data_IF_320596579479
#
_entry.id   IF_320596579479
#
_cell.length_a   1.000
_cell.length_b   1.000
_cell.length_c   1.000
_cell.angle_alpha   90.00
_cell.angle_beta   90.00
_cell.angle_gamma   90.00
#
_symmetry.space_group_name_H-M   'P 1'
#
loop_
_entity.id
_entity.type
_entity.pdbx_description
1 polymer ?
#
# COMPACT_ATOMS: atom_id res chain seq x y z
N UNK A 1 9.38 6.96 -17.81
CA UNK A 1 7.91 7.41 -17.34
C UNK A 1 7.00 6.33 -17.80
N UNK A 2 5.77 5.96 -16.96
CA UNK A 2 5.24 4.92 -17.73
C UNK A 2 4.02 6.09 -18.36
N UNK A 3 3.30 5.45 -18.86
CA UNK A 3 1.94 6.39 -19.54
C UNK A 3 0.94 6.35 -18.25
N UNK A 4 0.86 5.39 -17.27
CA UNK A 4 -0.13 5.50 -16.40
C UNK A 4 0.97 6.68 -15.27
N UNK A 5 2.89 6.46 -14.77
CA UNK A 5 2.76 7.93 -14.36
C UNK A 5 2.45 8.66 -14.65
N UNK A 6 2.63 9.04 -16.12
CA UNK A 6 2.41 10.81 -16.90
C UNK A 6 1.25 10.91 -16.56
N UNK A 7 0.11 10.26 -16.54
CA UNK A 7 -1.34 10.88 -16.19
C UNK A 7 -1.36 11.27 -14.64
N UNK A 8 -0.94 9.84 -13.96
CA UNK A 8 -0.79 9.85 -12.59
C UNK A 8 -0.36 11.57 -11.82
N UNK A 9 0.74 12.35 -12.58
CA UNK A 9 1.38 13.15 -12.28
C UNK A 9 1.32 14.45 -13.11
N UNK A 10 0.17 14.37 -13.78
CA UNK A 10 0.48 15.19 -15.39
C UNK A 10 -0.33 16.51 -14.49
N UNK A 11 0.37 17.66 -14.92
CA UNK A 11 -0.75 19.41 -14.70
C UNK A 11 -1.88 19.23 -15.42
N UNK A 12 -2.75 19.88 -15.12
CA UNK A 12 -4.41 20.19 -16.06
C UNK A 12 -3.87 20.28 -17.29
N UNK A 13 -3.26 20.74 -17.98
CA UNK A 13 -3.09 21.56 -19.57
C UNK A 13 -2.33 19.90 -19.81
N UNK A 14 -1.77 19.01 -19.71
CA UNK A 14 -1.06 18.22 -20.14
C UNK A 14 -1.92 17.10 -19.97
N UNK A 15 -3.01 16.77 -19.27
CA UNK A 15 -3.87 16.14 -18.96
C UNK A 15 -4.86 16.22 -19.90
N UNK A 16 -5.43 17.29 -20.17
CA UNK A 16 -6.52 18.01 -21.01
C UNK A 16 -5.93 17.49 -22.72
N UNK A 17 -4.58 18.02 -23.14
CA UNK A 17 -4.00 17.63 -23.87
C UNK A 17 -3.93 15.90 -23.99
N UNK A 18 -3.97 15.17 -23.50
CA UNK A 18 -3.54 14.08 -23.53
C UNK A 18 -4.79 12.98 -23.49
N UNK A 19 -5.88 13.26 -22.69
CA UNK A 19 -7.22 13.06 -23.26
C UNK A 19 -8.26 13.32 -24.58
N UNK A 20 -7.86 14.45 -24.28
CA UNK A 20 -8.74 15.32 -25.94
C UNK A 20 -7.97 14.45 -27.25
N UNK A 21 -6.80 14.28 -26.92
CA UNK A 21 -6.20 13.46 -28.07
C UNK A 21 -6.21 11.95 -28.62
N UNK A 22 -6.80 11.61 -27.07
CA UNK A 22 -6.91 9.97 -26.87
C UNK A 22 -8.37 9.91 -27.79
N UNK A 23 -9.10 10.67 -27.22
CA UNK A 23 -11.02 10.82 -27.25
C UNK A 23 -10.85 10.93 -28.67
N UNK A 24 -10.33 11.74 -29.41
CA UNK A 24 -10.71 11.90 -30.83
C UNK A 24 -9.94 11.18 -31.97
N UNK A 25 -9.51 10.16 -31.70
CA UNK A 25 -9.14 8.71 -32.65
C UNK A 25 -10.24 8.31 -32.66
N UNK A 26 -11.20 8.34 -33.50
CA UNK A 26 -12.55 7.89 -33.41
C UNK A 26 -12.69 7.20 -35.34
N UNK A 27 -12.75 6.17 -34.93
CA UNK A 27 -13.69 5.31 -36.77
C UNK A 27 -14.89 5.06 -36.04
N UNK A 28 -15.61 4.42 -34.68
CA UNK A 28 -17.01 4.19 -34.61
C UNK A 28 -17.52 4.83 -33.61
N UNK A 29 -18.86 4.29 -33.66
CA UNK A 29 -20.05 5.38 -33.22
C UNK A 29 -19.65 5.74 -31.43
N UNK A 30 -19.94 6.77 -31.58
CA UNK A 30 -19.29 7.26 -29.79
C UNK A 30 -20.21 6.35 -28.92
N UNK A 31 -19.25 5.63 -28.08
CA UNK A 31 -19.38 5.03 -27.04
C UNK A 31 -19.78 5.83 -25.51
N UNK A 32 -20.42 5.47 -24.89
CA UNK A 32 -21.11 6.70 -23.79
C UNK A 32 -20.96 5.58 -22.54
N UNK A 33 -20.78 6.39 -21.11
CA UNK A 33 -20.33 5.75 -19.76
C UNK A 33 -18.98 5.18 -19.67
N UNK A 34 -18.88 4.01 -19.21
CA UNK A 34 -17.81 3.18 -18.50
C UNK A 34 -17.02 2.88 -19.89
N UNK A 35 -18.01 2.60 -21.37
CA UNK A 35 -17.11 2.00 -22.60
C UNK A 35 -16.57 3.07 -22.92
N UNK A 36 -17.10 4.30 -23.30
CA UNK A 36 -16.27 5.74 -23.53
C UNK A 36 -14.67 5.29 -22.77
N UNK A 37 -15.04 5.24 -21.04
CA UNK A 37 -13.45 5.11 -20.41
C UNK A 37 -12.97 3.98 -20.55
N UNK A 38 -13.31 2.56 -21.14
CA UNK A 38 -12.79 1.82 -21.38
C UNK A 38 -11.79 1.90 -22.99
N UNK A 39 -12.80 2.81 -23.61
CA UNK A 39 -12.17 3.28 -25.40
C UNK A 39 -10.78 3.68 -24.83
N UNK A 40 -10.74 4.90 -24.22
CA UNK A 40 -9.99 5.96 -23.50
C UNK A 40 -8.76 5.33 -23.14
N UNK A 41 -8.85 5.01 -22.53
CA UNK A 41 -7.87 3.58 -21.63
C UNK A 41 -7.23 3.12 -22.77
N UNK A 42 -7.76 1.68 -23.71
CA UNK A 42 -7.38 1.25 -24.35
C UNK A 42 -6.06 2.17 -25.91
N UNK A 43 -7.17 3.77 -26.28
CA UNK A 43 -6.43 4.45 -27.00
C UNK A 43 -4.96 4.70 -26.43
N UNK A 44 -4.72 4.84 -25.18
CA UNK A 44 -3.97 5.07 -24.37
C UNK A 44 -3.03 4.37 -24.08
N UNK A 45 -3.41 2.90 -24.80
CA UNK A 45 -2.41 1.89 -24.17
C UNK A 45 -2.82 1.19 -22.72
N UNK A 46 -3.60 1.27 -22.09
CA UNK A 46 -4.02 1.51 -20.28
C UNK A 46 -5.22 0.56 -20.67
N UNK A 47 -5.34 -0.11 -19.58
CA UNK A 47 -6.24 -1.00 -18.36
C UNK A 47 -7.07 -0.23 -18.18
N UNK A 48 -8.78 -0.63 -17.91
CA UNK A 48 -9.87 0.44 -17.64
C UNK A 48 -9.04 0.63 -15.86
N UNK A 49 -8.82 -0.14 -15.00
CA UNK A 49 -8.27 -0.14 -13.67
C UNK A 49 -6.91 1.13 -13.28
N UNK A 50 -6.16 0.98 -14.46
CA UNK A 50 -5.35 1.89 -14.35
C UNK A 50 -5.41 3.25 -15.45
N UNK A 51 -6.13 3.31 -15.84
CA UNK A 51 -6.67 5.09 -16.54
C UNK A 51 -7.48 5.79 -15.35
N UNK A 52 -8.79 4.94 -14.74
CA UNK A 52 -9.45 5.40 -13.73
C UNK A 52 -8.24 5.67 -12.34
N UNK A 53 -7.44 4.52 -12.13
CA UNK A 53 -6.51 4.80 -10.83
C UNK A 53 -5.63 6.11 -11.00
N UNK A 54 -4.91 6.43 -12.57
CA UNK A 54 -4.16 7.10 -12.70
C UNK A 54 -4.49 8.81 -12.35
N UNK A 55 -6.13 8.84 -12.85
CA UNK A 55 -6.59 9.69 -13.19
C UNK A 55 -7.35 10.24 -11.55
N UNK A 56 -8.10 8.99 -11.17
CA UNK A 56 -8.40 9.25 -9.77
C UNK A 56 -7.20 9.69 -8.66
N UNK A 57 -6.25 9.48 -8.70
CA UNK A 57 -5.36 9.66 -7.68
C UNK A 57 -4.41 11.25 -8.19
N UNK A 58 -4.61 11.40 -9.63
CA UNK A 58 -4.41 12.76 -10.14
C UNK A 58 -4.38 14.05 -9.34
N UNK A 59 -4.06 14.89 -8.38
CA UNK A 59 -4.34 16.36 -7.77
C UNK A 59 -5.05 16.98 -8.65
N UNK A 60 -5.32 17.29 -10.10
CA UNK A 60 -6.27 18.36 -10.88
C UNK A 60 -7.07 17.63 -11.17
N UNK A 61 -7.51 16.49 -11.72
CA UNK A 61 -8.79 16.31 -12.25
C UNK A 61 -10.14 16.39 -11.91
N UNK A 62 -9.65 17.04 -10.47
CA UNK A 62 -11.33 17.09 -9.91
C UNK A 62 -11.88 18.74 -10.43
N UNK A 63 -10.99 19.58 -10.89
CA UNK A 63 -11.15 20.96 -11.48
C UNK A 63 -11.42 20.77 -13.01
N UNK A 64 -11.44 19.58 -13.30
CA UNK A 64 -11.36 18.95 -14.67
C UNK A 64 -12.81 18.43 -15.43
N UNK A 65 -14.23 19.62 -15.23
CA UNK A 65 -15.45 19.12 -15.38
C UNK A 65 -15.23 18.06 -16.30
N UNK A 66 -14.88 19.07 -17.71
CA UNK A 66 -15.16 18.33 -18.87
C UNK A 66 -14.34 17.02 -19.10
N UNK A 67 -13.36 17.31 -18.68
CA UNK A 67 -12.13 16.04 -18.91
C UNK A 67 -13.08 14.81 -18.30
N UNK A 68 -13.73 14.82 -17.37
CA UNK A 68 -14.79 13.89 -16.65
C UNK A 68 -16.07 13.26 -17.53
N UNK A 69 -16.58 14.36 -17.79
CA UNK A 69 -17.88 14.37 -18.80
C UNK A 69 -17.09 13.52 -20.17
N UNK A 70 -15.97 13.75 -21.09
CA UNK A 70 -14.98 13.14 -22.01
C UNK A 70 -15.08 11.85 -21.64
N UNK A 71 -14.84 11.30 -20.63
CA UNK A 71 -14.20 10.24 -19.94
C UNK A 71 -15.57 9.11 -19.70
N UNK A 72 -16.84 9.75 -20.03
CA UNK A 72 -18.43 9.09 -19.59
C UNK A 72 -18.58 9.30 -17.97
N UNK A 73 -17.55 10.16 -17.02
CA UNK A 73 -18.08 10.59 -15.49
C UNK A 73 -19.11 12.02 -15.67
N UNK A 74 -20.35 11.64 -14.79
CA UNK A 74 -21.20 12.50 -14.31
C UNK A 74 -21.13 13.36 -13.34
N UNK A 75 -19.02 13.03 -12.11
CA UNK A 75 -19.00 13.73 -11.65
C UNK A 75 -17.82 13.28 -10.78
N UNK A 76 -17.40 13.94 -10.31
CA UNK A 76 -15.91 13.79 -9.89
C UNK A 76 -15.93 12.54 -8.82
N UNK A 77 -17.03 12.51 -8.03
CA UNK A 77 -17.98 11.48 -7.26
C UNK A 77 -17.50 10.11 -7.70
N UNK A 78 -18.50 10.14 -9.05
CA UNK A 78 -18.15 8.53 -9.87
C UNK A 78 -16.80 8.30 -10.46
N UNK A 79 -16.32 9.55 -10.76
CA UNK A 79 -14.58 8.80 -11.06
C UNK A 79 -14.52 8.13 -9.93
N UNK A 80 -14.11 9.02 -8.50
CA UNK A 80 -14.34 8.34 -7.22
C UNK A 80 -13.83 6.87 -6.52
N UNK A 81 -15.70 6.90 -6.99
CA UNK A 81 -16.30 5.08 -6.57
C UNK A 81 -15.62 4.64 -7.71
N UNK A 82 -15.35 4.41 -9.21
CA UNK A 82 -14.50 3.30 -9.83
C UNK A 82 -13.10 3.51 -9.47
N UNK A 83 -12.65 4.29 -9.09
CA UNK A 83 -10.99 4.58 -8.32
C UNK A 83 -10.91 4.15 -7.29
N UNK A 84 -11.74 4.07 -6.25
CA UNK A 84 -11.69 3.73 -5.04
C UNK A 84 -12.24 1.55 -5.39
N UNK A 85 -12.96 1.15 -5.86
CA UNK A 85 -13.14 -0.44 -6.53
C UNK A 85 -12.10 -0.73 -6.98
N UNK A 86 -11.51 -0.06 -8.48
CA UNK A 86 -10.46 -0.70 -8.94
C UNK A 86 -9.20 -0.80 -7.82
N UNK A 87 -8.86 0.17 -7.21
CA UNK A 87 -7.89 0.47 -6.32
C UNK A 87 -7.87 -0.59 -5.25
N UNK A 88 -9.46 -0.65 -4.44
CA UNK A 88 -9.34 -2.23 -3.92
C UNK A 88 -9.49 -3.69 -4.13
N UNK A 89 -10.49 -3.35 -5.40
CA UNK A 89 -10.52 -4.62 -5.99
C UNK A 89 -9.75 -5.43 -7.28
N UNK A 90 -9.02 -4.52 -7.70
CA UNK A 90 -7.56 -4.59 -8.92
C UNK A 90 -6.84 -5.24 -7.94
N UNK A 91 -6.22 -7.03 -7.46
CA UNK A 91 -5.24 -7.36 -7.08
C UNK A 91 -4.20 -7.64 -8.20
N UNK A 92 -3.50 -7.11 -8.58
CA UNK A 92 -2.14 -7.22 -9.34
C UNK A 92 -2.53 -7.81 -10.84
N UNK A 93 -4.20 -7.78 -11.34
CA UNK A 93 -4.11 -8.13 -12.37
C UNK A 93 -4.46 -6.97 -13.51
N UNK A 94 -4.72 -5.99 -13.67
CA UNK A 94 -4.90 -4.97 -14.51
C UNK A 94 -4.33 -3.37 -13.74
N UNK A 95 -4.08 -3.51 -12.58
CA UNK A 95 -3.38 -2.15 -11.77
C UNK A 95 -2.10 -3.41 -11.35
N UNK A 96 -1.26 -2.70 -12.29
CA UNK A 96 0.14 -3.74 -11.57
C UNK A 96 0.69 -3.53 -10.42
N UNK A 97 1.39 -4.29 -9.48
CA UNK A 97 2.38 -3.50 -8.48
C UNK A 97 2.85 -2.33 -8.59
N UNK A 98 3.76 -2.18 -10.22
CA UNK A 98 4.38 -1.41 -10.21
C UNK A 98 3.28 0.60 -9.89
N UNK A 99 2.25 -0.38 -10.74
CA UNK A 99 1.14 1.42 -10.60
C UNK A 99 0.75 1.57 -9.54
N UNK A 100 0.70 0.44 -8.61
CA UNK A 100 0.16 0.73 -6.80
C UNK A 100 1.48 1.36 -6.40
N UNK A 101 2.54 1.28 -6.53
CA UNK A 101 3.77 1.87 -6.05
C UNK A 101 3.95 3.06 -6.16
N UNK A 102 3.34 3.21 -7.57
CA UNK A 102 3.52 5.05 -8.28
C UNK A 102 2.98 5.99 -7.51
N UNK A 103 1.37 4.95 -7.51
CA UNK A 103 0.53 5.60 -6.87
C UNK A 103 0.75 6.57 -5.15
N UNK A 104 1.03 5.76 -4.28
CA UNK A 104 1.71 5.85 -3.39
C UNK A 104 2.98 6.44 -3.20
N UNK A 105 3.78 6.48 -3.79
CA UNK A 105 5.00 7.53 -4.20
C UNK A 105 4.16 9.33 -4.61
N UNK A 106 3.39 9.52 -5.13
CA UNK A 106 2.41 10.05 -4.95
C UNK A 106 2.11 10.77 -4.16
N UNK A 107 0.73 9.86 -3.81
CA UNK A 107 -0.09 10.41 -3.27
C UNK A 107 0.06 11.07 -1.52
N UNK A 108 2.06 10.73 -1.03
CA UNK A 108 2.50 11.35 0.16
C UNK A 108 2.54 12.74 -0.08
N UNK A 109 2.89 13.06 -1.03
CA UNK A 109 3.13 14.43 -1.22
C UNK A 109 1.57 15.70 -1.56
N UNK A 110 0.52 14.84 -1.19
CA UNK A 110 -0.84 15.31 -1.38
C UNK A 110 -2.19 14.92 -0.49
N UNK A 111 -2.27 15.70 0.54
CA UNK A 111 -2.94 15.18 1.82
C UNK A 111 -4.00 14.42 1.90
N UNK A 112 -5.15 15.15 0.94
CA UNK A 112 -6.19 14.83 0.74
C UNK A 112 -6.21 13.27 -0.34
N UNK A 113 -5.42 13.04 -1.13
CA UNK A 113 -5.24 12.00 -1.41
C UNK A 113 -4.87 10.71 -0.75
N UNK A 114 -3.84 11.42 0.37
CA UNK A 114 -3.21 10.36 0.79
C UNK A 114 -4.62 9.54 2.17
N UNK A 115 -5.33 10.71 2.47
CA UNK A 115 -6.25 10.24 3.57
C UNK A 115 -7.39 9.76 2.89
N UNK A 116 -7.25 9.46 1.50
CA UNK A 116 -7.93 8.30 0.78
C UNK A 116 -7.43 7.43 0.99
N UNK A 117 -6.32 7.01 0.39
CA UNK A 117 -5.82 5.93 0.54
C UNK A 117 -5.70 5.38 1.79
N UNK A 118 -4.95 5.99 2.68
CA UNK A 118 -5.24 5.34 4.34
C UNK A 118 -6.62 4.90 4.29
N UNK A 119 -8.11 5.87 4.08
CA UNK A 119 -9.10 4.65 4.20
C UNK A 119 -9.02 3.37 3.53
N UNK A 120 -8.69 3.45 2.00
CA UNK A 120 -8.79 2.22 1.09
C UNK A 120 -8.05 1.03 1.63
N UNK A 121 -6.66 1.84 2.22
CA UNK A 121 -5.67 0.43 2.95
C UNK A 121 -6.16 -1.19 3.15
N UNK A 122 -7.28 -0.61 3.92
CA UNK A 122 -7.83 -1.99 4.92
C UNK A 122 -7.88 -3.21 4.45
N UNK A 123 -8.76 -2.04 3.58
CA UNK A 123 -9.82 -3.09 2.58
C UNK A 123 -8.74 -3.80 1.59
N UNK A 124 -8.31 -3.27 0.81
CA UNK A 124 -7.12 -3.41 -0.18
C UNK A 124 -6.42 -4.82 -0.17
N UNK A 125 -6.01 -4.62 1.72
CA UNK A 125 -4.98 -5.19 2.36
C UNK A 125 -5.87 -6.82 2.62
N UNK A 126 -6.60 -7.00 3.43
CA UNK A 126 -7.62 -7.66 2.86
C UNK A 126 -7.97 -8.61 2.01
N UNK A 127 -8.27 -8.15 1.32
CA UNK A 127 -8.45 -8.70 -0.19
C UNK A 127 -7.13 -9.19 -0.98
N UNK A 128 -6.39 -9.04 -0.38
CA UNK A 128 -4.43 -8.99 -0.82
C UNK A 128 -4.42 -10.19 0.03
N UNK A 129 -4.28 -10.37 0.92
CA UNK A 129 -4.86 -11.85 2.27
C UNK A 129 -5.43 -12.53 1.91
N UNK A 130 -6.76 -12.47 1.34
CA UNK A 130 -7.57 -13.55 0.87
C UNK A 130 -6.82 -14.46 -0.25
N UNK A 131 -6.93 -13.41 -1.06
CA UNK A 131 -6.37 -14.12 -2.45
C UNK A 131 -4.79 -14.93 -2.08
N UNK A 132 -3.82 -14.86 -1.22
CA UNK A 132 -2.95 -15.41 -1.03
C UNK A 132 -3.18 -16.74 -0.16
N UNK A 133 -4.32 -16.46 1.09
CA UNK A 133 -4.67 -17.38 1.69
C UNK A 133 -5.51 -18.86 0.39
N UNK A 134 -6.24 -18.23 -0.40
CA UNK A 134 -6.58 -18.77 -1.16
C UNK A 134 -5.71 -19.36 -2.38
N UNK A 135 -4.52 -19.36 -2.97
CA UNK A 135 -3.86 -19.13 -3.99
C UNK A 135 -2.10 -19.60 -4.00
N UNK A 136 -1.78 -19.20 -2.58
CA UNK A 136 -0.23 -19.61 -1.97
C UNK A 136 0.40 -19.04 -2.66
N UNK A 137 0.12 -18.08 -3.76
CA UNK A 137 1.56 -18.20 -5.65
C UNK A 137 2.26 -17.03 -4.75
N UNK A 138 3.55 -18.07 -5.19
CA UNK A 138 4.85 -17.28 -4.66
C UNK A 138 5.13 -16.00 -4.94
N UNK A 139 4.70 -15.79 -6.42
CA UNK A 139 5.07 -14.67 -7.42
C UNK A 139 3.92 -13.09 -6.43
N UNK A 140 2.22 -13.68 -6.27
CA UNK A 140 1.92 -12.65 -5.56
C UNK A 140 2.37 -11.93 -4.37
N UNK A 141 2.58 -13.26 -3.40
CA UNK A 141 3.04 -13.30 -2.36
C UNK A 141 4.51 -12.29 -2.11
N UNK A 142 5.30 -12.10 -3.47
CA UNK A 142 6.35 -11.06 -4.00
C UNK A 142 6.01 -9.53 -3.75
N UNK A 143 4.91 -9.69 -4.86
CA UNK A 143 4.15 -8.36 -5.03
C UNK A 143 3.56 -7.83 -3.71
N UNK A 144 2.57 -8.99 -2.88
CA UNK A 144 2.26 -7.95 -1.83
C UNK A 144 3.46 -7.16 -0.39
N UNK A 145 4.47 -8.86 -0.18
CA UNK A 145 5.74 -7.99 0.63
C UNK A 145 6.26 -6.34 0.00
N UNK A 146 6.59 -6.34 -1.68
CA UNK A 146 6.94 -4.64 -2.23
C UNK A 146 6.00 -3.93 -1.56
N UNK A 147 4.66 -4.26 -1.61
CA UNK A 147 3.71 -3.05 -1.65
C UNK A 147 3.64 -2.75 0.05
N UNK A 148 4.01 -4.24 1.02
CA UNK A 148 3.67 -3.48 2.56
C UNK A 148 5.01 -2.76 2.95
N UNK A 149 5.92 -3.50 2.33
CA UNK A 149 7.19 -2.39 2.46
C UNK A 149 6.96 -0.93 1.96
N UNK A 150 6.25 -0.73 0.80
CA UNK A 150 6.08 0.71 0.33
C UNK A 150 5.00 1.52 1.38
N UNK A 151 3.82 1.07 1.61
CA UNK A 151 2.85 1.38 2.82
C UNK A 151 3.90 1.84 3.89
N UNK A 152 4.72 1.43 4.55
CA UNK A 152 5.54 1.55 5.79
C UNK A 152 6.70 2.79 5.65
N UNK A 153 7.02 2.49 4.19
CA UNK A 153 8.59 3.01 4.08
C UNK A 153 8.43 4.66 3.10
N UNK A 154 7.38 4.70 2.51
CA UNK A 154 6.90 5.67 1.80
C UNK A 154 5.99 7.08 2.59
N UNK A 155 5.56 6.59 3.92
CA UNK A 155 4.97 7.13 4.80
C UNK A 155 3.35 7.12 4.34
N UNK A 156 2.73 6.18 3.47
CA UNK A 156 1.36 5.80 3.64
C UNK A 156 0.86 5.72 4.89
N UNK A 157 1.67 4.23 6.00
CA UNK A 157 0.99 4.26 6.96
C UNK A 157 0.88 5.30 7.91
N UNK A 158 -0.04 5.22 8.42
CA UNK A 158 -0.32 5.77 9.86
C UNK A 158 -0.04 5.44 11.51
N UNK A 159 -0.15 5.89 12.34
CA UNK A 159 0.07 4.66 13.79
C UNK A 159 -0.85 3.95 13.81
N UNK A 160 -2.26 4.49 13.65
CA UNK A 160 -3.17 3.93 13.84
C UNK A 160 -3.32 2.46 13.13
N UNK A 161 -2.80 2.60 11.50
CA UNK A 161 -2.92 1.65 11.12
C UNK A 161 -1.93 0.76 11.60
N UNK A 162 -0.39 1.07 12.04
CA UNK A 162 0.30 0.04 12.53
C UNK A 162 -0.01 -0.41 13.98
N UNK A 163 -0.83 0.03 14.40
CA UNK A 163 -1.05 -0.61 16.49
C UNK A 163 -2.23 -1.16 16.16
N UNK A 164 -3.12 -1.38 14.84
CA UNK A 164 -4.05 -2.03 14.26
C UNK A 164 -3.57 -3.08 13.47
N UNK A 165 -2.14 -3.53 13.40
CA UNK A 165 -1.65 -4.55 12.75
C UNK A 165 -0.84 -4.78 13.84
N UNK A 166 -0.07 -4.94 14.98
CA UNK A 166 0.69 -5.10 15.86
C UNK A 166 -0.38 -5.60 17.42
N UNK A 167 -1.98 -5.20 17.03
CA UNK A 167 -3.14 -5.21 17.95
C UNK A 167 -3.20 -7.67 17.70
N UNK A 168 -3.16 -7.50 15.93
CA UNK A 168 -3.43 -9.06 15.85
C UNK A 168 -2.36 -10.13 16.31
N UNK A 169 -1.95 -10.54 17.16
CA UNK A 169 -1.35 -11.32 17.45
C UNK A 169 -0.70 -12.85 16.54
N UNK A 170 -1.62 -13.37 16.05
CA UNK A 170 -1.60 -14.57 15.36
C UNK A 170 -2.00 -14.25 13.52
N UNK A 171 -1.60 -13.21 13.04
CA UNK A 171 -1.56 -13.05 11.88
C UNK A 171 -0.24 -13.62 11.13
N UNK A 172 -0.97 -14.96 10.45
CA UNK A 172 0.57 -15.41 9.55
C UNK A 172 1.01 -14.56 8.56
N UNK A 173 0.18 -13.80 8.45
CA UNK A 173 0.61 -12.65 7.58
C UNK A 173 1.67 -11.53 7.74
N UNK A 174 1.68 -11.37 9.13
CA UNK A 174 2.54 -10.63 9.78
C UNK A 174 3.79 -11.65 9.82
N UNK A 175 3.69 -12.46 10.25
CA UNK A 175 5.23 -13.47 10.15
C UNK A 175 6.04 -13.72 8.80
N UNK A 176 4.92 -13.71 7.70
CA UNK A 176 5.23 -13.71 6.15
C UNK A 176 6.15 -12.41 5.64
N UNK A 177 5.82 -11.58 5.95
CA UNK A 177 5.67 -9.83 5.93
C UNK A 177 7.32 -9.54 6.72
N UNK A 178 7.70 -10.39 7.73
CA UNK A 178 8.40 -9.75 8.55
C UNK A 178 8.01 -8.25 8.93
N UNK A 179 6.58 -7.86 9.52
CA UNK A 179 5.99 -7.06 9.39
C UNK A 179 6.39 -6.00 10.83
N UNK A 180 6.88 -6.65 12.03
CA UNK A 180 6.96 -6.03 12.85
C UNK A 180 8.45 -5.48 12.67
N UNK A 181 9.28 -5.58 11.97
CA UNK A 181 10.51 -5.12 11.53
C UNK A 181 9.92 -4.18 10.52
N UNK A 182 9.25 -4.06 9.30
CA UNK A 182 8.71 -3.00 8.66
C UNK A 182 8.42 -2.09 9.43
N UNK A 183 7.58 -2.07 10.79
CA UNK A 183 7.26 -0.90 11.56
C UNK A 183 8.41 -0.20 12.38
N UNK A 184 9.09 -0.89 12.98
CA UNK A 184 10.57 -0.89 13.70
C UNK A 184 11.09 0.04 12.86
N UNK A 185 11.00 0.00 11.41
CA UNK A 185 12.14 0.18 10.46
C UNK A 185 11.50 1.79 9.90
N UNK A 186 9.75 1.73 9.93
CA UNK A 186 9.67 3.02 9.46
C UNK A 186 9.41 3.70 10.40
N UNK A 187 9.61 3.89 11.75
CA UNK A 187 9.93 5.05 12.85
C UNK A 187 8.22 4.84 13.41
N UNK A 188 7.23 4.51 12.94
CA UNK A 188 6.09 5.14 12.84
C UNK A 188 6.01 5.19 14.71
N UNK A 189 6.23 4.11 15.34
CA UNK A 189 6.09 3.85 16.98
C UNK A 189 7.34 3.24 17.41
N UNK A 190 7.91 3.76 18.73
CA UNK A 190 8.86 3.69 19.24
C UNK A 190 9.71 2.43 19.27
N UNK A 191 10.61 2.01 19.21
CA UNK A 191 11.52 0.69 18.95
C UNK A 191 10.89 -0.18 20.53
N UNK A 192 11.08 0.65 21.96
CA UNK A 192 10.91 0.10 22.94
C UNK A 192 9.40 -0.17 23.49
N UNK A 193 8.21 0.79 22.73
CA UNK A 193 7.11 0.77 22.67
C UNK A 193 6.74 -0.99 22.12
N UNK A 194 7.20 -1.33 20.75
CA UNK A 194 7.06 -2.33 20.32
C UNK A 194 7.51 -3.47 21.08
N UNK A 195 8.70 -3.37 21.44
CA UNK A 195 9.56 -4.90 21.58
C UNK A 195 9.00 -4.85 22.86
N UNK A 196 8.88 -4.19 23.96
CA UNK A 196 7.95 -4.89 26.09
C UNK A 196 6.30 -5.18 25.10
N UNK A 197 6.13 -5.10 24.05
CA UNK A 197 4.51 -5.49 24.24
C UNK A 197 4.50 -6.91 24.06
N UNK A 198 3.41 -7.41 24.92
CA UNK A 198 3.09 -9.04 25.09
C UNK A 198 2.45 -9.21 23.72
N UNK A 199 1.95 -8.48 22.72
CA UNK A 199 1.08 -8.88 21.36
C UNK A 199 2.62 -9.33 20.24
N UNK A 200 3.40 -9.21 20.54
CA UNK A 200 4.76 -9.47 19.89
C UNK A 200 5.60 -10.60 20.21
N UNK A 201 5.61 -11.42 19.28
CA UNK A 201 5.99 -13.31 19.87
C UNK A 201 7.33 -12.87 19.73
N UNK A 202 7.68 -13.56 20.54
CA UNK A 202 9.51 -13.91 21.11
C UNK A 202 10.13 -14.39 19.69
N UNK A 203 9.59 -14.98 18.86
CA UNK A 203 10.51 -15.04 17.50
C UNK A 203 10.44 -13.70 16.64
N UNK A 204 9.37 -13.20 16.74
CA UNK A 204 9.42 -11.74 16.18
C UNK A 204 10.39 -10.84 16.84
N UNK A 205 10.53 -10.78 18.49
CA UNK A 205 11.65 -10.13 18.93
C UNK A 205 12.80 -10.76 18.69
N UNK A 206 13.34 -11.99 18.47
CA UNK A 206 14.05 -12.24 18.25
C UNK A 206 15.13 -11.80 16.59
N UNK A 207 13.77 -11.82 15.71
CA UNK A 207 14.37 -11.93 14.53
C UNK A 207 14.56 -10.15 14.28
N UNK A 208 13.93 -9.21 15.35
CA UNK A 208 14.54 -7.39 15.20
C UNK A 208 16.23 -7.55 15.96
N UNK A 209 15.88 -8.33 16.93
CA UNK A 209 17.80 -8.49 17.52
C UNK A 209 18.82 -9.15 16.12
N UNK A 210 18.50 -10.08 15.78
CA UNK A 210 19.08 -10.53 14.88
C UNK A 210 19.46 -9.26 13.76
N UNK A 211 18.30 -8.61 13.25
CA UNK A 211 18.75 -7.64 12.26
C UNK A 211 19.04 -6.30 13.14
N UNK A 212 19.82 -6.36 13.97
CA UNK A 212 20.07 -4.88 14.66
C UNK A 212 19.84 -4.05 14.97
N UNK A 213 17.93 -4.10 15.08
CA UNK A 213 17.06 -3.64 15.10
C UNK A 213 16.74 -2.58 16.61
N UNK A 214 17.21 -4.02 17.35
CA UNK A 214 16.84 -3.69 19.41
C UNK A 214 18.31 -3.50 19.52
N UNK A 215 18.43 -2.34 20.05
CA UNK A 215 19.96 -2.03 21.29
C UNK A 215 20.21 -3.25 22.07
N UNK A 216 21.01 -3.32 23.00
CA UNK A 216 21.70 -4.74 24.04
C UNK A 216 20.68 -4.26 25.34
N UNK A 217 20.77 -2.90 25.43
CA UNK A 217 20.23 -2.52 26.58
C UNK A 217 18.65 -2.97 26.90
N UNK A 218 18.06 -2.43 25.21
CA UNK A 218 16.70 -2.96 25.74
C UNK A 218 16.13 -4.15 25.80
N UNK A 219 17.05 -5.35 25.55
CA UNK A 219 17.29 -7.18 25.47
C UNK A 219 17.37 -6.84 27.19
N UNK A 220 18.23 -6.49 27.67
CA UNK A 220 18.77 -6.56 29.08
C UNK A 220 17.69 -5.83 30.18
N UNK A 221 16.73 -4.37 29.76
CA UNK A 221 15.89 -4.12 30.44
C UNK A 221 14.10 -5.21 30.39
N UNK A 222 14.32 -5.70 29.16
CA UNK A 222 13.03 -6.43 28.96
C UNK A 222 13.60 -8.24 29.72
N UNK A 223 14.80 -8.53 30.04
CA UNK A 223 14.83 -9.73 31.00
C UNK A 223 15.33 -9.70 32.44
N UNK A 224 15.90 -7.98 32.62
CA UNK A 224 15.19 -7.71 34.19
C UNK A 224 13.71 -7.72 34.77
N UNK A 225 12.72 -7.52 34.05
CA UNK A 225 11.49 -7.72 34.26
C UNK A 225 11.29 -9.23 34.55
N UNK A 226 10.76 -8.90 36.03
CA UNK A 226 10.15 -10.53 36.72
C UNK A 226 8.95 -11.04 35.67
N UNK A 227 8.21 -10.53 35.03
CA UNK A 227 6.96 -10.91 34.19
C UNK A 227 7.07 -11.37 33.37
N UNK A 228 8.23 -11.54 32.69
CA UNK A 228 8.71 -11.77 31.32
C UNK A 228 8.06 -13.08 31.42
N UNK A 229 7.33 -13.56 30.44
CA UNK A 229 6.98 -15.32 29.97
C UNK A 229 8.21 -16.03 29.76
N UNK A 230 8.35 -17.21 30.60
CA UNK A 230 9.24 -17.98 30.33
C UNK A 230 10.05 -18.77 28.74
N UNK A 231 9.69 -18.83 27.63
CA UNK A 231 9.36 -18.92 26.50
C UNK A 231 10.61 -17.41 25.99
N UNK A 232 10.27 -16.49 25.85
CA UNK A 232 10.62 -14.95 26.24
C UNK A 232 11.84 -14.79 26.70
N UNK A 233 11.79 -15.18 27.98
CA UNK A 233 13.24 -14.82 28.59
C UNK A 233 14.43 -15.94 27.94
N UNK A 234 14.17 -17.11 27.63
CA UNK A 234 14.75 -18.28 27.00
C UNK A 234 15.40 -18.02 25.56
N UNK A 235 14.08 -16.77 24.95
CA UNK A 235 14.78 -16.43 23.48
C UNK A 235 16.29 -15.56 23.92
N UNK A 236 15.48 -14.63 24.59
CA UNK A 236 16.50 -12.78 24.75
C UNK A 236 17.47 -13.58 25.31
N UNK A 237 17.62 -14.49 26.38
CA UNK A 237 18.96 -14.82 26.88
C UNK A 237 20.22 -15.38 26.05
N UNK A 238 19.11 -17.02 25.00
CA UNK A 238 20.17 -16.93 23.74
C UNK A 238 20.28 -15.93 22.69
N UNK A 239 20.06 -15.10 22.57
CA UNK A 239 20.07 -13.92 21.33
C UNK A 239 21.52 -13.56 22.31
N UNK A 240 21.37 -12.86 23.56
CA UNK A 240 22.75 -12.24 24.20
C UNK A 240 23.89 -12.92 24.34
N UNK A 241 24.00 -14.31 24.30
CA UNK A 241 25.22 -15.39 24.26
C UNK A 241 25.82 -14.88 23.46
N UNK A 242 24.64 -14.92 22.51
CA UNK A 242 25.07 -15.33 20.69
C UNK A 242 26.12 -13.78 20.23
N UNK A 243 25.73 -12.37 21.15
CA UNK A 243 25.90 -11.18 21.02
C UNK A 243 26.87 -10.90 21.39
N UNK A 244 27.42 -11.86 22.83
CA UNK A 244 28.67 -11.87 23.56
C UNK A 244 30.24 -12.94 22.76
N UNK A 245 29.37 -13.80 21.88
CA UNK A 245 30.22 -14.49 21.17
C UNK A 245 31.17 -14.20 19.77
#
# INVERSE_FOLDING_TARGET
>A
MTRFEEILTARSEDLLKTLYRSASKQDEPAATGLARTRQIAHNLGLTYPQLVCALGFNAHIQELSDVLAVLGFSSYDALARERNLAFVTDIYQQLGVKDVLAIYLHVTHNLPMLEVIQHLLERRLEKLEERIEATVNSVFIERYKKEMRAIYNDGVAQIEFAEKRLSNTHSGFRALLNEVALIVESRLIPVGDIFFRDSILPEEKRRLIIRGLIPRALVEARLADASIPAQERKVLEDQIKLLDA
#
